data_IF_362904586105
#
_entry.id   IF_362904586105
#
_cell.length_a   1.000
_cell.length_b   1.000
_cell.length_c   1.000
_cell.angle_alpha   90.00
_cell.angle_beta   90.00
_cell.angle_gamma   90.00
#
_symmetry.space_group_name_H-M   'P 1'
#
loop_
_entity.id
_entity.type
_entity.pdbx_description
1 polymer ?
#
# COMPACT_ATOMS: atom_id res chain seq x y z
N UNK A 1 56.39 -46.46 -22.05
CA UNK A 1 55.06 -46.70 -21.47
C UNK A 1 54.19 -45.93 -21.36
N UNK A 2 53.72 -46.07 -22.33
CA UNK A 2 52.19 -45.45 -22.53
C UNK A 2 51.32 -45.25 -20.86
N UNK A 3 50.63 -44.29 -20.81
CA UNK A 3 49.43 -44.34 -19.70
C UNK A 3 48.24 -43.06 -20.68
N UNK A 4 47.33 -43.24 -20.85
CA UNK A 4 46.01 -42.66 -21.34
C UNK A 4 45.47 -42.10 -19.90
N UNK A 5 44.81 -40.86 -20.00
CA UNK A 5 44.35 -40.04 -18.82
C UNK A 5 43.00 -39.32 -19.74
N UNK A 6 42.22 -39.24 -20.17
CA UNK A 6 41.10 -38.98 -20.61
C UNK A 6 39.68 -38.00 -20.09
N UNK A 7 40.06 -36.69 -20.44
CA UNK A 7 38.74 -35.97 -20.39
C UNK A 7 37.47 -36.10 -19.12
N UNK A 8 37.19 -34.74 -18.44
CA UNK A 8 35.40 -33.90 -18.68
C UNK A 8 35.53 -34.32 -17.03
N UNK A 9 35.07 -33.15 -16.55
CA UNK A 9 34.12 -32.39 -16.58
C UNK A 9 34.49 -30.72 -16.08
N UNK A 10 34.61 -29.39 -16.60
CA UNK A 10 33.13 -28.16 -16.39
C UNK A 10 32.46 -28.18 -16.21
N UNK A 11 32.02 -28.25 -15.16
CA UNK A 11 30.37 -28.33 -14.51
C UNK A 11 30.22 -26.99 -14.92
N UNK A 12 29.13 -26.44 -16.60
CA UNK A 12 29.06 -25.11 -16.33
C UNK A 12 27.64 -25.29 -15.35
N UNK A 13 27.93 -24.30 -14.82
CA UNK A 13 26.83 -23.83 -14.49
C UNK A 13 25.78 -23.11 -15.16
N UNK A 14 24.82 -23.37 -15.73
CA UNK A 14 23.58 -23.15 -16.39
C UNK A 14 23.60 -21.45 -15.70
N UNK A 15 23.28 -20.54 -16.42
CA UNK A 15 22.57 -19.68 -16.00
C UNK A 15 21.08 -19.93 -15.45
N UNK A 16 20.49 -19.98 -14.21
CA UNK A 16 18.91 -20.30 -14.48
C UNK A 16 18.16 -18.84 -14.68
N UNK A 17 17.00 -19.00 -15.28
CA UNK A 17 16.46 -18.35 -15.61
C UNK A 17 15.97 -17.41 -16.04
N UNK A 18 15.70 -16.19 -16.82
CA UNK A 18 15.03 -15.03 -16.58
C UNK A 18 13.62 -15.19 -16.32
N UNK A 19 13.75 -14.30 -14.84
CA UNK A 19 12.49 -14.35 -14.84
C UNK A 19 11.94 -13.45 -15.45
N UNK A 20 10.86 -14.05 -15.89
CA UNK A 20 10.19 -12.89 -17.07
C UNK A 20 9.39 -11.92 -15.81
N UNK A 21 9.78 -10.94 -15.51
CA UNK A 21 9.44 -9.62 -14.65
C UNK A 21 8.52 -9.45 -15.30
N UNK A 22 7.10 -9.98 -14.86
CA UNK A 22 5.97 -9.58 -15.34
C UNK A 22 5.47 -7.61 -15.06
N UNK A 23 5.62 -7.33 -16.51
CA UNK A 23 5.59 -6.12 -16.65
C UNK A 23 4.29 -5.27 -15.73
N UNK A 24 4.33 -4.04 -15.14
CA UNK A 24 3.93 -3.34 -14.06
C UNK A 24 2.67 -3.22 -14.93
N UNK A 25 0.93 -3.74 -14.58
CA UNK A 25 0.10 -3.17 -14.84
C UNK A 25 -0.11 -2.09 -15.10
N UNK A 26 -0.62 -1.22 -16.37
CA UNK A 26 -0.75 0.04 -16.33
C UNK A 26 -1.88 0.75 -15.78
N UNK A 27 -1.36 1.42 -14.45
CA UNK A 27 -2.31 1.55 -13.67
C UNK A 27 -3.39 2.84 -14.03
N UNK A 28 -4.79 3.01 -13.41
CA UNK A 28 -5.77 3.78 -14.31
C UNK A 28 -6.42 4.79 -13.12
N UNK A 29 -6.53 5.97 -13.79
CA UNK A 29 -7.52 7.01 -12.42
C UNK A 29 -8.72 6.49 -12.00
N UNK A 30 -9.88 5.84 -12.76
CA UNK A 30 -10.94 5.32 -12.17
C UNK A 30 -10.25 4.17 -10.71
N UNK A 31 -9.31 3.78 -10.91
CA UNK A 31 -9.03 2.87 -9.75
C UNK A 31 -8.18 3.58 -8.64
N UNK A 32 -7.27 5.15 -8.79
CA UNK A 32 -6.79 5.18 -7.71
C UNK A 32 -8.46 6.30 -6.81
N UNK A 33 -8.94 6.70 -7.84
CA UNK A 33 -10.61 7.52 -7.28
C UNK A 33 -11.29 6.37 -6.57
N UNK A 34 -11.43 5.53 -6.98
CA UNK A 34 -12.15 4.23 -6.29
C UNK A 34 -12.02 4.12 -5.13
N UNK A 35 -10.62 3.61 -5.00
CA UNK A 35 -9.89 3.79 -3.34
C UNK A 35 -10.43 4.79 -2.50
N UNK A 36 -9.79 6.22 -3.19
CA UNK A 36 -10.23 7.82 -2.88
C UNK A 36 -11.13 7.82 -2.12
N UNK A 37 -12.08 7.73 -3.01
CA UNK A 37 -13.47 7.68 -2.41
C UNK A 37 -14.08 6.63 -1.26
N UNK A 38 -13.83 5.29 -1.41
CA UNK A 38 -14.30 4.44 -0.66
C UNK A 38 -13.46 4.54 0.59
N UNK A 39 -12.07 4.94 0.66
CA UNK A 39 -11.62 4.67 2.29
C UNK A 39 -11.54 6.45 3.15
N UNK A 40 -12.02 7.16 1.94
CA UNK A 40 -12.17 8.51 2.30
C UNK A 40 -12.71 8.66 3.84
N UNK A 41 -13.69 8.20 4.08
CA UNK A 41 -14.75 8.34 5.22
C UNK A 41 -13.69 7.52 6.17
N UNK A 42 -13.20 6.41 5.76
CA UNK A 42 -12.33 5.19 6.79
C UNK A 42 -11.49 6.25 7.46
N UNK A 43 -10.57 6.98 6.42
CA UNK A 43 -9.88 8.09 7.18
C UNK A 43 -10.07 9.23 8.48
N UNK A 44 -11.47 9.75 7.61
CA UNK A 44 -11.93 10.72 8.38
C UNK A 44 -12.41 9.74 10.03
N UNK A 45 -13.17 8.95 9.99
CA UNK A 45 -13.47 8.31 11.19
C UNK A 45 -12.13 8.17 12.27
N UNK A 46 -11.03 7.02 12.00
CA UNK A 46 -9.82 7.07 12.14
C UNK A 46 -9.44 7.98 12.92
N UNK A 47 -9.25 9.36 11.75
CA UNK A 47 -9.05 10.89 12.14
C UNK A 47 -9.65 11.14 13.68
N UNK A 48 -11.30 11.32 13.26
CA UNK A 48 -12.14 12.20 14.12
C UNK A 48 -12.48 11.09 15.73
N UNK A 49 -12.05 10.30 15.56
CA UNK A 49 -12.73 9.42 16.98
C UNK A 49 -11.45 8.08 17.64
N UNK A 50 -11.28 8.91 18.41
CA UNK A 50 -10.50 8.06 19.14
C UNK A 50 -10.57 6.97 19.31
N UNK A 51 -11.77 6.75 20.35
CA UNK A 51 -12.64 5.39 20.22
C UNK A 51 -12.32 4.39 19.26
N UNK A 52 -12.78 4.78 18.11
CA UNK A 52 -12.97 4.22 16.68
C UNK A 52 -11.44 3.93 16.45
N UNK A 53 -10.29 4.57 16.82
CA UNK A 53 -9.16 3.84 15.98
C UNK A 53 -8.48 3.37 17.12
N UNK A 54 -8.70 3.54 18.39
CA UNK A 54 -7.89 2.13 19.46
C UNK A 54 -8.82 0.88 18.83
N UNK A 55 -10.12 0.56 18.72
CA UNK A 55 -10.76 -0.60 18.26
C UNK A 55 -10.17 -1.00 17.63
N UNK A 56 -10.11 -0.15 15.98
CA UNK A 56 -9.52 -0.63 14.74
C UNK A 56 -8.15 -1.11 15.31
N UNK A 57 -7.31 -0.67 15.92
CA UNK A 57 -5.86 -0.63 15.72
C UNK A 57 -5.35 -2.50 16.92
N UNK A 58 -6.45 -2.04 17.75
CA UNK A 58 -6.77 -3.64 18.67
C UNK A 58 -7.21 -4.33 17.41
N UNK A 59 -7.78 -4.77 16.47
CA UNK A 59 -8.54 -5.89 15.79
C UNK A 59 -7.44 -6.34 14.95
N UNK A 60 -6.43 -4.62 14.50
CA UNK A 60 -5.42 -5.10 13.78
C UNK A 60 -4.57 -6.03 14.42
N UNK A 61 -3.86 -5.60 15.30
CA UNK A 61 -2.96 -6.53 16.33
C UNK A 61 -3.21 -8.28 16.60
N UNK A 62 -4.93 -7.73 17.04
CA UNK A 62 -5.29 -9.29 17.16
C UNK A 62 -5.31 -9.96 15.89
N UNK A 63 -5.67 -9.50 14.60
CA UNK A 63 -5.82 -9.85 13.63
C UNK A 63 -7.20 -10.72 13.06
N UNK A 64 -8.00 -9.87 14.16
CA UNK A 64 -10.14 -9.91 14.14
C UNK A 64 -10.08 -9.48 12.85
N UNK A 65 -10.03 -10.05 11.86
CA UNK A 65 -10.61 -10.22 10.69
C UNK A 65 -11.85 -9.73 10.69
N UNK A 66 -13.21 -10.07 11.69
CA UNK A 66 -14.70 -9.98 11.56
C UNK A 66 -14.89 -8.78 12.27
N UNK A 67 -14.04 -8.06 13.30
CA UNK A 67 -14.14 -7.11 14.15
C UNK A 67 -13.75 -5.90 13.22
N UNK A 68 -12.35 -6.20 12.17
CA UNK A 68 -11.90 -4.96 11.14
C UNK A 68 -13.19 -5.14 10.39
N UNK A 69 -13.65 -6.09 9.64
CA UNK A 69 -14.79 -5.78 8.88
C UNK A 69 -15.77 -5.13 9.23
N UNK A 70 -16.43 -5.32 10.57
CA UNK A 70 -17.67 -4.42 11.31
C UNK A 70 -17.14 -3.14 11.19
N UNK A 71 -16.24 -2.64 11.73
CA UNK A 71 -15.83 -1.50 11.96
C UNK A 71 -15.64 -0.96 10.68
N UNK A 72 -15.01 -1.24 9.51
CA UNK A 72 -14.92 -0.69 8.28
C UNK A 72 -16.66 -0.82 7.44
N UNK A 73 -16.76 -1.68 7.32
CA UNK A 73 -18.11 -1.41 7.06
C UNK A 73 -19.15 -0.47 7.75
N UNK A 74 -19.11 0.02 9.00
CA UNK A 74 -19.81 0.75 9.64
C UNK A 74 -19.60 2.24 8.83
N UNK A 75 -18.72 2.55 8.17
CA UNK A 75 -18.30 3.94 7.25
C UNK A 75 -18.53 3.74 6.09
N UNK A 76 -17.97 2.41 5.53
CA UNK A 76 -17.79 2.72 3.99
C UNK A 76 -18.86 1.63 3.42
N UNK A 77 -20.32 1.33 4.42
CA UNK A 77 -21.28 0.53 4.36
C UNK A 77 -21.50 -0.85 3.51
N UNK A 78 -22.02 -0.83 2.35
CA UNK A 78 -21.74 -1.77 1.79
C UNK A 78 -20.77 -2.09 0.08
N UNK A 79 -20.07 -1.54 -0.05
CA UNK A 79 -18.98 -1.29 -1.11
C UNK A 79 -18.20 -2.67 -1.12
N UNK A 80 -18.42 -3.43 -2.20
CA UNK A 80 -17.90 -4.47 -2.31
C UNK A 80 -16.43 -4.74 -2.10
N UNK A 81 -15.66 -5.25 -1.36
CA UNK A 81 -14.42 -5.91 -0.81
C UNK A 81 -14.21 -7.01 -1.86
N UNK A 82 -12.94 -7.30 -2.27
CA UNK A 82 -12.48 -8.35 -2.90
C UNK A 82 -11.75 -9.21 -1.49
N UNK A 83 -10.96 -8.00 -0.61
CA UNK A 83 -10.62 -9.01 0.69
C UNK A 83 -10.40 -7.89 1.77
N UNK A 84 -10.09 -8.54 2.86
CA UNK A 84 -9.64 -7.77 4.23
C UNK A 84 -8.70 -8.39 4.42
N UNK A 85 -7.22 -8.34 5.08
CA UNK A 85 -6.60 -8.28 6.00
C UNK A 85 -5.81 -7.96 6.91
N UNK A 86 -5.41 -8.49 8.10
CA UNK A 86 -4.06 -8.14 8.71
C UNK A 86 -3.14 -9.15 8.95
N UNK A 87 -1.75 -8.79 9.32
CA UNK A 87 -0.70 -9.60 9.49
C UNK A 87 -0.40 -9.18 11.09
N UNK A 88 -1.35 -8.61 11.93
CA UNK A 88 -0.63 -8.15 13.43
C UNK A 88 0.21 -6.93 13.47
N UNK A 89 0.59 -6.57 12.24
CA UNK A 89 1.34 -5.21 12.35
C UNK A 89 0.54 -3.93 10.86
N UNK A 90 -0.03 -4.52 10.61
CA UNK A 90 -1.04 -3.54 9.46
C UNK A 90 -2.21 -4.22 8.94
N UNK A 91 -2.89 -3.18 8.12
CA UNK A 91 -3.96 -3.85 7.41
C UNK A 91 -4.25 -3.59 5.70
N UNK A 92 -4.56 -4.18 5.20
CA UNK A 92 -4.94 -3.98 4.05
C UNK A 92 -6.73 -4.46 3.57
N UNK A 93 -7.03 -3.56 2.17
CA UNK A 93 -8.44 -3.31 1.94
C UNK A 93 -8.12 -3.65 0.54
N UNK A 94 -8.83 -4.58 -0.21
CA UNK A 94 -8.68 -4.85 -1.44
C UNK A 94 -9.82 -4.46 -2.08
N UNK A 95 -9.83 -3.74 -2.70
CA UNK A 95 -11.47 -3.02 -3.69
C UNK A 95 -11.25 -4.04 -5.12
N UNK A 96 -12.35 -4.83 -5.44
CA UNK A 96 -12.62 -4.90 -6.69
C UNK A 96 -13.01 -3.96 -7.96
N UNK A 97 -12.05 -4.11 -8.99
CA UNK A 97 -12.29 -2.93 -10.50
C UNK A 97 -12.22 -4.38 -11.25
N UNK A 98 -12.56 -3.42 -12.65
CA UNK A 98 -13.03 -4.13 -13.86
C UNK A 98 -11.57 -4.82 -14.45
N UNK A 99 -11.44 -5.73 -14.82
CA UNK A 99 -10.63 -5.84 -15.83
C UNK A 99 -9.85 -4.74 -16.95
N UNK A 100 -8.19 -4.86 -16.75
CA UNK A 100 -7.24 -5.73 -16.47
C UNK A 100 -6.78 -5.47 -15.12
N UNK A 101 -7.31 -4.72 -14.17
CA UNK A 101 -6.84 -4.20 -12.76
C UNK A 101 -7.15 -5.64 -11.84
N UNK A 102 -8.34 -5.94 -11.48
CA UNK A 102 -9.30 -6.56 -11.13
C UNK A 102 -9.73 -6.46 -9.48
N UNK A 103 -8.16 -5.75 -8.97
CA UNK A 103 -7.95 -5.31 -7.67
C UNK A 103 -7.23 -4.07 -7.40
N UNK A 104 -7.40 -3.43 -6.41
CA UNK A 104 -6.39 -2.37 -5.92
C UNK A 104 -6.54 -2.38 -4.48
N UNK A 105 -5.70 -2.30 -3.86
CA UNK A 105 -5.27 -2.52 -2.61
C UNK A 105 -5.16 -0.27 -1.85
N UNK A 106 -5.64 -0.62 -0.75
CA UNK A 106 -5.10 0.27 0.36
C UNK A 106 -5.08 -0.49 1.51
N UNK A 107 -3.79 0.51 2.03
CA UNK A 107 -3.66 -0.25 3.41
C UNK A 107 -2.55 0.78 3.97
N UNK A 108 -2.67 0.58 5.60
CA UNK A 108 -1.31 1.18 6.37
C UNK A 108 -0.60 0.04 7.17
N UNK A 109 0.93 0.00 7.05
CA UNK A 109 1.35 -1.28 7.67
C UNK A 109 2.87 -0.87 8.53
N UNK A 110 2.98 -2.03 9.20
CA UNK A 110 4.93 -1.40 9.58
C UNK A 110 5.54 -2.66 8.37
N UNK A 111 6.60 -2.66 7.71
CA UNK A 111 7.54 -3.10 6.81
C UNK A 111 7.55 -4.56 7.93
N UNK A 112 6.69 -5.85 7.27
CA UNK A 112 6.92 -7.43 7.76
C UNK A 112 8.38 -7.96 7.83
N UNK A 113 8.75 -8.84 8.92
CA UNK A 113 9.94 -8.84 9.57
C UNK A 113 10.68 -8.05 10.44
N UNK A 114 10.02 -6.83 10.42
CA UNK A 114 10.57 -6.15 11.53
C UNK A 114 10.07 -6.00 13.66
N UNK A 115 8.60 -6.75 12.94
CA UNK A 115 7.96 -6.85 14.51
C UNK A 115 6.48 -8.07 14.22
N UNK A 116 6.18 -8.50 15.20
CA UNK A 116 4.99 -9.07 15.14
C UNK A 116 4.15 -8.27 16.44
N UNK A 117 2.72 -8.01 16.43
CA UNK A 117 1.84 -7.81 17.19
C UNK A 117 1.70 -6.20 17.68
N UNK A 118 2.45 -5.21 16.90
CA UNK A 118 2.46 -3.86 16.97
C UNK A 118 1.73 -2.90 15.88
N UNK A 119 0.72 -2.52 16.50
CA UNK A 119 -0.05 -1.25 15.64
C UNK A 119 -0.32 -0.19 16.11
N UNK A 120 0.06 0.69 16.29
CA UNK A 120 -0.44 1.88 17.34
C UNK A 120 -1.55 2.45 16.91
N UNK A 121 -2.83 2.74 17.51
CA UNK A 121 -3.65 3.83 17.16
C UNK A 121 -3.32 5.40 17.30
N UNK A 122 -2.70 5.87 18.50
CA UNK A 122 -2.09 7.17 17.76
C UNK A 122 -1.45 7.43 16.44
N UNK A 123 -0.86 6.84 16.12
CA UNK A 123 0.16 7.04 14.86
C UNK A 123 -1.02 6.49 13.43
N UNK A 124 -1.61 5.81 13.74
CA UNK A 124 -2.74 5.41 12.21
C UNK A 124 -3.85 6.71 12.69
N UNK A 125 -4.06 7.30 13.64
CA UNK A 125 -4.95 8.35 13.41
C UNK A 125 -4.05 9.76 13.14
N UNK A 126 -3.15 9.98 13.26
CA UNK A 126 -2.02 10.64 12.70
C UNK A 126 -1.82 10.65 11.56
N UNK A 127 -1.76 9.30 10.84
CA UNK A 127 -1.15 9.29 9.78
C UNK A 127 -3.11 9.74 9.03
N UNK A 128 -4.03 9.20 9.27
CA UNK A 128 -4.88 9.26 8.62
C UNK A 128 -5.69 10.60 7.72
N UNK A 129 -4.98 11.61 9.54
CA UNK A 129 -5.27 13.03 9.01
C UNK A 129 -4.46 13.34 8.17
N UNK A 130 -2.97 12.90 7.78
CA UNK A 130 -2.24 13.36 6.78
C UNK A 130 -2.45 13.28 5.87
N UNK A 131 -3.18 12.09 5.59
CA UNK A 131 -3.79 11.52 3.90
C UNK A 131 -4.72 12.03 3.55
N UNK A 132 -5.91 12.67 4.58
CA UNK A 132 -7.36 13.03 3.88
C UNK A 132 -7.47 13.79 3.08
N UNK A 133 -6.02 14.97 2.66
CA UNK A 133 -6.15 16.43 1.91
C UNK A 133 -5.95 15.39 0.49
N UNK A 134 -4.94 14.44 0.29
CA UNK A 134 -4.52 13.81 -0.60
C UNK A 134 -5.63 12.99 -1.40
N UNK A 135 -6.61 12.22 -0.37
CA UNK A 135 -7.69 11.67 -0.88
C UNK A 135 -8.85 12.15 -1.43
N UNK A 136 -8.63 13.53 -0.67
CA UNK A 136 -9.62 14.79 -1.33
C UNK A 136 -9.33 15.10 -2.27
N UNK A 137 -8.09 15.48 -2.45
CA UNK A 137 -7.40 16.13 -3.92
C UNK A 137 -7.69 14.74 -4.90
N UNK A 138 -7.34 13.53 -4.98
CA UNK A 138 -7.68 12.67 -6.13
C UNK A 138 -9.01 12.62 -6.71
N UNK A 139 -9.83 12.70 -5.65
CA UNK A 139 -11.54 12.41 -5.66
C UNK A 139 -11.72 13.99 -6.08
N UNK A 140 -11.51 15.16 -6.15
CA UNK A 140 -12.09 16.52 -6.38
C UNK A 140 -11.24 16.69 -7.21
N UNK A 141 -10.30 16.72 -7.99
CA UNK A 141 -9.35 16.96 -9.26
C UNK A 141 -9.21 15.84 -10.01
N UNK A 142 -9.96 15.53 -11.00
CA UNK A 142 -9.12 14.41 -12.35
C UNK A 142 -8.28 14.48 -12.52
N UNK A 143 -7.54 15.89 -12.82
CA UNK A 143 -6.00 15.89 -13.55
C UNK A 143 -5.17 15.92 -12.57
N UNK A 144 -5.25 16.20 -10.90
CA UNK A 144 -4.15 15.79 -10.20
C UNK A 144 -3.85 14.05 -10.27
N UNK A 145 -5.63 13.58 -10.33
CA UNK A 145 -5.43 11.62 -10.27
C UNK A 145 -4.57 11.59 -11.63
N UNK A 146 -5.30 12.26 -12.93
CA UNK A 146 -4.15 11.82 -14.13
C UNK A 146 -2.38 11.57 -13.96
N UNK A 147 -1.94 13.11 -12.89
CA UNK A 147 -1.13 13.07 -12.96
C UNK A 147 -0.17 12.12 -11.83
N UNK A 148 -0.64 11.93 -10.88
CA UNK A 148 -0.09 10.82 -10.34
C UNK A 148 -0.28 9.47 -10.90
N UNK A 149 -1.28 8.98 -12.00
CA UNK A 149 -1.42 7.67 -12.85
C UNK A 149 0.04 8.02 -13.92
N UNK A 150 0.05 9.39 -14.22
CA UNK A 150 1.13 9.20 -14.88
C UNK A 150 2.39 9.11 -14.54
N UNK A 151 2.86 9.60 -13.25
CA UNK A 151 3.84 9.71 -12.63
C UNK A 151 3.86 7.84 -12.33
N UNK A 152 3.47 7.32 -12.03
CA UNK A 152 3.34 5.37 -12.06
C UNK A 152 3.77 4.89 -12.41
N UNK A 153 2.99 5.17 -13.98
CA UNK A 153 3.19 4.42 -14.87
C UNK A 153 4.45 4.93 -15.98
N UNK A 154 5.20 5.91 -15.88
CA UNK A 154 6.32 6.34 -16.40
C UNK A 154 7.53 6.19 -15.41
N UNK A 155 7.12 5.80 -13.90
CA UNK A 155 8.00 5.52 -13.11
C UNK A 155 8.69 6.71 -12.31
N UNK A 156 8.04 7.94 -12.77
CA UNK A 156 8.60 9.65 -12.21
C UNK A 156 8.74 9.98 -10.81
N UNK A 157 9.48 8.91 -9.70
CA UNK A 157 9.14 9.45 -8.27
C UNK A 157 8.99 11.01 -8.15
N UNK A 158 9.94 11.71 -8.70
CA UNK A 158 10.32 13.53 -8.83
C UNK A 158 8.82 13.59 -8.90
N UNK A 159 8.53 13.31 -9.50
CA UNK A 159 6.65 13.62 -10.13
C UNK A 159 5.65 13.57 -9.11
N UNK A 160 6.02 12.58 -8.25
CA UNK A 160 5.12 11.61 -7.68
C UNK A 160 5.20 12.31 -6.29
N UNK A 161 6.50 12.67 -5.93
CA UNK A 161 7.22 13.21 -4.89
C UNK A 161 6.31 14.72 -4.40
N UNK A 162 6.41 15.39 -5.62
CA UNK A 162 5.43 16.61 -5.53
C UNK A 162 4.20 16.60 -5.72
N UNK A 163 3.64 15.92 -6.24
CA UNK A 163 2.33 15.84 -6.28
C UNK A 163 1.76 15.45 -4.86
N UNK A 164 2.19 14.40 -4.47
CA UNK A 164 1.76 14.28 -3.04
C UNK A 164 2.61 15.03 -1.78
N UNK A 165 3.66 15.90 -1.75
CA UNK A 165 3.80 17.03 -0.51
C UNK A 165 3.14 18.13 -1.29
N UNK A 166 2.09 18.50 -2.29
CA UNK A 166 1.44 19.70 -2.19
C UNK A 166 -0.04 19.59 -1.63
N UNK A 167 -0.07 17.99 -1.16
CA UNK A 167 -1.23 17.46 -0.23
C UNK A 167 -0.90 17.40 0.99
N UNK A 168 0.14 16.01 1.16
CA UNK A 168 0.25 15.84 2.81
C UNK A 168 1.83 16.72 3.17
N UNK A 169 1.27 17.45 4.01
CA UNK A 169 1.97 18.57 4.42
C UNK A 169 3.10 17.87 5.90
N UNK A 170 2.23 16.80 5.88
CA UNK A 170 3.44 16.46 7.77
C UNK A 170 4.29 16.54 6.85
N UNK A 171 5.46 16.79 8.38
CA UNK A 171 6.88 16.85 8.69
C UNK A 171 6.92 15.30 8.78
N UNK A 172 6.13 14.63 9.47
CA UNK A 172 6.36 12.96 9.79
C UNK A 172 6.76 12.03 8.32
N UNK A 173 6.01 12.54 7.50
CA UNK A 173 6.27 11.52 5.59
C UNK A 173 7.51 11.80 5.22
N UNK A 174 8.66 10.82 5.50
CA UNK A 174 9.74 11.13 5.18
C UNK A 174 10.39 10.00 4.16
N UNK A 175 9.38 9.65 3.20
CA UNK A 175 9.21 8.93 2.06
C UNK A 175 8.28 8.77 1.44
N UNK A 176 8.35 8.84 -0.14
CA UNK A 176 7.42 8.89 -1.38
C UNK A 176 7.97 8.20 -2.35
N UNK A 177 7.21 6.47 -2.51
CA UNK A 177 8.01 5.97 -3.29
C UNK A 177 7.07 4.84 -4.65
N UNK A 178 7.23 5.13 -5.57
CA UNK A 178 6.52 3.95 -6.89
C UNK A 178 7.10 2.89 -6.30
N UNK A 179 5.93 1.72 -6.10
CA UNK A 179 6.28 0.60 -5.71
C UNK A 179 5.10 -0.10 -5.83
N UNK A 180 5.11 -1.55 -7.03
CA UNK A 180 4.30 -2.44 -8.10
C UNK A 180 3.78 -1.02 -8.96
N UNK A 181 2.09 -1.65 -9.23
CA UNK A 181 1.27 -0.59 -9.71
C UNK A 181 0.78 0.29 -8.77
N UNK A 182 1.73 1.21 -8.03
CA UNK A 182 1.34 2.06 -7.00
C UNK A 182 2.26 3.03 -6.74
N UNK A 183 1.78 3.46 -5.14
CA UNK A 183 2.88 3.95 -4.29
C UNK A 183 2.41 4.10 -3.18
N UNK A 184 3.32 4.45 -2.15
CA UNK A 184 3.59 4.03 -0.84
C UNK A 184 4.19 5.67 -0.29
N UNK A 185 3.79 5.61 0.99
CA UNK A 185 4.08 6.77 1.76
C UNK A 185 4.42 6.51 3.13
N UNK A 186 5.75 6.65 3.12
CA UNK A 186 6.67 6.63 4.74
C UNK A 186 6.77 7.70 5.82
N UNK A 187 5.63 7.32 6.64
CA UNK A 187 6.03 8.07 7.78
C UNK A 187 6.66 7.38 9.19
N UNK A 188 7.35 8.21 9.75
CA UNK A 188 8.71 8.33 10.84
C UNK A 188 7.66 9.30 12.04
N UNK A 189 7.47 8.62 13.56
CA UNK A 189 7.04 8.97 14.78
C UNK A 189 8.25 9.27 15.26
N UNK A 190 8.37 9.59 16.35
CA UNK A 190 9.69 9.76 17.68
C UNK A 190 9.07 8.77 18.12
N UNK A 191 7.56 8.71 18.59
CA UNK A 191 7.20 7.36 19.77
C UNK A 191 7.42 6.15 18.77
N UNK A 192 8.21 5.99 17.82
CA UNK A 192 7.98 4.18 17.45
C UNK A 192 9.64 4.33 16.78
N UNK A 193 9.71 3.36 16.55
CA UNK A 193 11.29 2.32 16.57
C UNK A 193 10.78 2.09 14.92
N UNK A 194 9.52 2.43 14.35
CA UNK A 194 9.00 1.53 12.85
C UNK A 194 8.54 2.96 12.16
N UNK A 195 8.69 2.77 10.47
CA UNK A 195 8.34 3.73 9.66
C UNK A 195 6.62 3.10 9.46
N UNK A 196 5.90 4.08 9.28
CA UNK A 196 4.58 3.47 8.82
C UNK A 196 4.35 3.73 7.20
N UNK A 197 4.06 2.48 6.44
CA UNK A 197 3.80 2.96 5.49
C UNK A 197 2.09 2.70 5.11
N UNK A 198 2.14 4.32 4.46
CA UNK A 198 0.33 4.31 3.76
C UNK A 198 0.89 4.00 2.58
N UNK A 199 -0.30 3.22 1.52
CA UNK A 199 -0.22 2.10 0.69
C UNK A 199 -1.43 2.21 -0.01
N UNK A 200 -1.53 2.61 -1.95
CA UNK A 200 -2.36 2.65 -2.67
C UNK A 200 -1.34 1.41 -3.86
N UNK A 201 -2.07 0.65 -3.65
CA UNK A 201 -1.42 -0.59 -5.24
C UNK A 201 -1.83 -1.44 -5.61
N UNK A 202 -1.54 -2.23 -6.59
CA UNK A 202 -1.65 -3.31 -7.08
C UNK A 202 -0.63 -4.05 -7.22
N UNK A 203 -0.26 -5.39 -6.74
CA UNK A 203 0.40 -6.49 -6.98
C UNK A 203 1.04 -7.13 -8.32
N UNK A 204 1.67 -7.44 -8.60
CA UNK A 204 1.57 -7.94 -10.15
C UNK A 204 0.64 -9.46 -10.43
N UNK A 205 0.06 -9.39 -10.92
CA UNK A 205 -0.37 -10.54 -12.08
C UNK A 205 0.59 -11.19 -12.57
N UNK A 206 0.58 -12.90 -11.41
CA UNK A 206 1.43 -13.43 -12.03
C UNK A 206 1.08 -14.38 -13.46
#
# INVERSE_FOLDING_TARGET
MNRYGTSKRLVKIKRKASLHVAKPIQQRVYAIRKVATVMLPFYRKLASSRTYSVQWAKAVREADIARMNKLLRSVIGSEPLSALASNGVGWFVDLSLPKPLLVITNGTTIRPGQVQFTFSSTINRAIAKAVIPLYREIICNPSYAAMIVKAINTQNETLLHHLIRSTVTSRRLVSVQIDFSGFFLGFKYPTSKYVYLNEIFREYVM
#
